data_IF_108107872584
#
_entry.id   IF_108107872584
#
_cell.length_a   1.000
_cell.length_b   1.000
_cell.length_c   1.000
_cell.angle_alpha   90.00
_cell.angle_beta   90.00
_cell.angle_gamma   90.00
#
_symmetry.space_group_name_H-M   'P 1'
#
loop_
_entity.id
_entity.type
_entity.pdbx_description
1 polymer ?
#
# COMPACT_ATOMS: atom_id res chain seq x y z
N UNK A 1 -32.48 22.68 20.88
CA UNK A 1 -31.29 22.12 21.28
C UNK A 1 -30.04 21.67 20.39
N UNK A 2 -28.66 22.17 19.97
CA UNK A 2 -27.91 22.38 18.92
C UNK A 2 -26.82 23.14 19.43
N UNK A 3 -26.03 23.07 21.03
CA UNK A 3 -24.97 23.89 20.71
C UNK A 3 -24.09 22.76 20.85
N UNK A 4 -23.16 23.10 20.29
CA UNK A 4 -21.70 22.11 20.42
C UNK A 4 -20.82 21.97 21.23
N UNK A 5 -20.09 20.59 20.96
CA UNK A 5 -19.44 20.18 22.95
C UNK A 5 -18.89 21.05 23.39
N UNK A 6 -17.77 22.06 22.93
CA UNK A 6 -17.59 23.28 23.83
C UNK A 6 -18.46 24.30 24.24
N UNK A 7 -20.06 24.25 23.96
CA UNK A 7 -20.55 25.12 24.83
C UNK A 7 -21.49 24.23 25.56
N UNK A 8 -21.51 23.70 25.63
CA UNK A 8 -22.58 22.35 26.29
C UNK A 8 -21.75 22.58 27.70
N UNK A 9 -20.30 21.94 27.68
CA UNK A 9 -19.30 21.98 28.74
C UNK A 9 -19.40 23.09 29.45
N UNK A 10 -19.34 24.71 29.00
CA UNK A 10 -19.26 25.67 29.17
C UNK A 10 -20.41 25.70 30.00
N UNK A 11 -21.67 25.38 29.79
CA UNK A 11 -22.58 25.54 30.74
C UNK A 11 -22.98 25.01 31.71
N UNK A 12 -22.02 23.60 31.68
CA UNK A 12 -22.47 22.67 32.89
C UNK A 12 -21.48 22.55 34.08
N UNK A 13 -19.92 23.67 33.46
CA UNK A 13 -19.45 23.48 34.52
C UNK A 13 -18.02 24.66 34.22
N UNK A 14 -17.66 25.54 34.01
CA UNK A 14 -16.63 26.37 32.83
C UNK A 14 -15.24 26.07 33.34
N UNK A 15 -15.34 24.96 34.42
CA UNK A 15 -14.03 24.70 34.90
C UNK A 15 -13.70 23.43 33.61
N UNK A 16 -14.64 22.82 33.16
CA UNK A 16 -14.59 21.74 31.94
C UNK A 16 -14.28 22.82 30.48
N UNK A 17 -14.77 23.48 30.37
CA UNK A 17 -14.71 24.38 29.12
C UNK A 17 -13.35 24.16 28.30
N UNK A 18 -11.99 23.75 28.65
CA UNK A 18 -10.76 22.77 28.17
C UNK A 18 -11.67 21.68 27.90
N UNK A 19 -12.53 20.81 28.03
CA UNK A 19 -12.21 19.25 27.84
C UNK A 19 -13.71 19.47 26.30
N UNK A 20 -14.67 20.85 26.57
CA UNK A 20 -15.10 20.91 25.27
C UNK A 20 -14.27 21.36 23.96
N UNK A 21 -13.20 22.05 24.40
CA UNK A 21 -11.87 22.68 23.22
C UNK A 21 -11.45 21.50 22.91
N UNK A 22 -11.20 20.57 23.77
CA UNK A 22 -10.22 19.14 23.52
C UNK A 22 -11.33 18.24 22.82
N UNK A 23 -12.14 18.19 22.54
CA UNK A 23 -13.25 17.41 21.23
C UNK A 23 -12.78 18.20 20.31
N UNK A 24 -13.15 19.06 20.09
CA UNK A 24 -13.49 20.03 19.26
C UNK A 24 -11.57 19.86 18.03
N UNK A 25 -10.56 20.19 18.91
CA UNK A 25 -9.25 19.42 18.48
C UNK A 25 -8.96 18.06 18.24
N UNK A 26 -9.23 16.78 18.75
CA UNK A 26 -9.12 15.63 18.61
C UNK A 26 -10.15 15.49 17.53
N UNK A 27 -11.47 15.90 17.01
CA UNK A 27 -12.08 16.03 16.39
C UNK A 27 -11.53 16.58 14.78
N UNK A 28 -10.42 17.48 14.96
CA UNK A 28 -10.22 18.63 14.17
C UNK A 28 -8.98 17.23 13.35
N UNK A 29 -8.01 16.76 14.23
CA UNK A 29 -7.15 16.56 14.27
C UNK A 29 -7.26 14.87 12.90
N UNK A 30 -8.70 14.56 13.86
CA UNK A 30 -9.25 13.19 13.38
C UNK A 30 -9.83 13.55 11.72
N UNK A 31 -10.27 14.52 11.58
CA UNK A 31 -10.89 14.90 10.14
C UNK A 31 -9.62 15.34 9.38
N UNK A 32 -8.29 15.85 9.27
CA UNK A 32 -7.32 15.89 8.42
C UNK A 32 -7.02 14.34 7.98
N UNK A 33 -6.46 13.69 9.24
CA UNK A 33 -5.97 12.56 8.62
C UNK A 33 -7.04 11.32 7.89
N UNK A 34 -8.38 11.61 7.99
CA UNK A 34 -8.82 10.75 7.21
C UNK A 34 -9.01 11.40 5.67
N UNK A 35 -9.09 12.89 5.79
CA UNK A 35 -9.13 13.51 3.96
C UNK A 35 -7.91 12.73 3.65
N UNK A 36 -6.85 12.56 4.25
CA UNK A 36 -5.53 11.71 3.44
C UNK A 36 -6.11 10.76 2.57
N UNK A 37 -6.29 9.64 3.89
CA UNK A 37 -6.85 8.74 3.36
C UNK A 37 -8.06 8.35 2.33
N UNK A 38 -8.98 9.20 2.35
CA UNK A 38 -10.20 9.45 1.32
C UNK A 38 -9.15 9.59 0.40
N UNK A 39 -8.38 10.57 0.44
CA UNK A 39 -7.68 11.09 -0.96
C UNK A 39 -6.84 10.07 -1.71
N UNK A 40 -6.32 8.98 -0.89
CA UNK A 40 -5.48 8.11 -1.65
C UNK A 40 -6.24 6.85 -2.34
N UNK A 41 -7.52 6.59 -1.55
CA UNK A 41 -8.93 6.09 -1.91
C UNK A 41 -9.13 6.28 -3.44
N UNK A 42 -9.70 7.94 -3.57
CA UNK A 42 -9.77 8.36 -5.13
C UNK A 42 -8.87 8.02 -5.52
N UNK A 43 -7.41 8.32 -4.94
CA UNK A 43 -6.69 8.18 -6.55
C UNK A 43 -6.54 7.02 -6.75
N UNK A 44 -6.58 6.19 -6.11
CA UNK A 44 -6.35 4.25 -6.60
C UNK A 44 -8.11 3.97 -7.37
N UNK A 45 -8.99 4.31 -7.01
CA UNK A 45 -10.62 4.73 -7.64
C UNK A 45 -10.18 5.09 -8.90
N UNK A 46 -9.81 6.33 -9.21
CA UNK A 46 -9.66 6.89 -10.80
C UNK A 46 -7.91 5.90 -11.55
N UNK A 47 -7.66 5.44 -10.80
CA UNK A 47 -6.22 4.78 -11.50
C UNK A 47 -6.75 3.61 -11.78
N UNK A 48 -7.71 2.70 -11.29
CA UNK A 48 -8.39 1.77 -11.37
C UNK A 48 -9.57 1.32 -12.65
N UNK A 49 -9.67 2.82 -13.11
CA UNK A 49 -10.04 2.56 -14.97
C UNK A 49 -9.23 2.33 -15.98
N UNK A 50 -7.91 1.92 -15.48
CA UNK A 50 -6.73 1.66 -16.68
C UNK A 50 -6.64 0.18 -17.14
N UNK A 51 -6.51 0.12 -18.17
CA UNK A 51 -6.98 -1.44 -18.34
C UNK A 51 -5.40 -2.63 -18.14
N UNK A 52 -4.61 -1.70 -17.75
CA UNK A 52 -3.79 -2.14 -16.40
C UNK A 52 -3.20 -1.22 -15.71
N UNK A 53 -3.47 -2.33 -14.14
CA UNK A 53 -3.10 -1.08 -13.09
C UNK A 53 -1.48 -1.18 -12.58
N UNK A 54 -1.01 -0.15 -12.32
CA UNK A 54 0.09 0.10 -12.08
C UNK A 54 0.90 -1.31 -10.79
N UNK A 55 -0.40 -1.10 -10.28
CA UNK A 55 0.46 -2.03 -9.05
C UNK A 55 -0.09 -3.42 -9.13
N UNK A 56 -0.26 -3.67 -10.57
CA UNK A 56 -0.69 -5.49 -10.59
C UNK A 56 0.51 -6.18 -11.02
N UNK A 57 1.79 -5.38 -11.72
CA UNK A 57 3.02 -6.00 -11.90
C UNK A 57 3.78 -5.19 -11.17
N UNK A 58 5.09 -6.11 -11.22
CA UNK A 58 6.38 -5.15 -10.92
C UNK A 58 6.73 -4.09 -11.49
N UNK A 59 7.22 -3.00 -11.56
CA UNK A 59 7.90 -2.20 -12.34
C UNK A 59 9.11 -1.66 -11.88
N UNK A 60 10.13 -1.38 -13.05
CA UNK A 60 11.60 -1.45 -12.55
C UNK A 60 11.32 0.44 -11.69
N UNK A 61 10.48 0.83 -12.44
CA UNK A 61 10.61 2.44 -11.72
C UNK A 61 10.40 2.76 -10.19
N UNK A 62 9.47 1.57 -9.63
CA UNK A 62 9.67 1.62 -7.86
C UNK A 62 9.84 0.31 -7.44
N UNK A 63 9.63 -0.60 -7.83
CA UNK A 63 9.58 -2.02 -7.26
C UNK A 63 11.34 -2.53 -7.00
N UNK A 64 11.21 -3.26 -5.80
CA UNK A 64 12.21 -3.25 -5.19
C UNK A 64 12.62 -5.03 -5.50
N UNK A 65 13.77 -5.41 -5.44
CA UNK A 65 14.22 -6.70 -5.24
C UNK A 65 13.29 -7.70 -5.01
N UNK A 66 12.86 -7.55 -3.64
CA UNK A 66 11.85 -8.62 -3.32
C UNK A 66 10.63 -8.48 -3.83
N UNK A 67 10.21 -7.38 -4.76
CA UNK A 67 8.86 -7.16 -5.85
C UNK A 67 8.42 -8.61 -6.20
N UNK A 68 7.15 -9.29 -6.23
CA UNK A 68 6.52 -10.59 -6.43
C UNK A 68 5.05 -10.18 -7.50
N UNK A 69 4.97 -10.39 -8.50
CA UNK A 69 3.94 -10.76 -9.30
C UNK A 69 3.34 -11.68 -9.27
N UNK A 70 2.13 -12.04 -8.87
CA UNK A 70 1.54 -13.52 -9.29
C UNK A 70 1.39 -13.58 -10.72
N UNK A 71 0.85 -12.55 -11.24
CA UNK A 71 0.63 -12.74 -12.75
C UNK A 71 1.34 -12.87 -13.89
N UNK A 72 3.00 -12.04 -13.41
CA UNK A 72 4.29 -12.64 -13.89
C UNK A 72 4.82 -13.64 -13.67
N UNK A 73 4.41 -14.17 -12.65
CA UNK A 73 4.72 -15.41 -12.48
C UNK A 73 3.67 -16.92 -13.11
N UNK A 74 2.56 -16.43 -12.94
CA UNK A 74 1.90 -16.99 -13.65
C UNK A 74 1.93 -17.14 -15.65
N UNK A 75 2.19 -15.56 -15.90
CA UNK A 75 2.70 -15.78 -17.37
C UNK A 75 4.11 -17.03 -17.66
N UNK A 76 4.62 -16.81 -16.67
CA UNK A 76 6.43 -17.32 -16.44
C UNK A 76 6.15 -18.61 -17.00
N UNK A 77 4.89 -19.48 -15.95
CA UNK A 77 4.53 -20.51 -15.93
C UNK A 77 4.16 -21.54 -17.37
N UNK A 78 2.87 -20.53 -17.78
CA UNK A 78 2.51 -20.41 -19.23
C UNK A 78 3.90 -20.83 -20.25
N UNK A 79 5.33 -20.38 -20.50
CA UNK A 79 6.08 -20.33 -21.39
C UNK A 79 6.91 -21.31 -21.07
N UNK A 80 6.91 -22.09 -20.38
CA UNK A 80 7.92 -23.26 -19.79
C UNK A 80 8.50 -22.81 -19.11
N UNK A 81 8.37 -21.70 -18.65
CA UNK A 81 9.35 -21.22 -17.28
C UNK A 81 8.90 -21.81 -16.05
N UNK A 82 9.89 -22.11 -15.33
CA UNK A 82 9.30 -22.94 -13.49
C UNK A 82 10.01 -21.83 -12.36
N UNK A 83 10.48 -20.69 -12.80
CA UNK A 83 10.57 -19.75 -11.48
C UNK A 83 10.52 -18.33 -12.34
N UNK A 84 9.60 -17.42 -11.43
CA UNK A 84 9.48 -16.25 -11.52
C UNK A 84 10.30 -15.20 -10.50
N UNK A 85 11.40 -14.51 -10.74
CA UNK A 85 12.17 -13.71 -9.94
C UNK A 85 12.68 -12.68 -10.30
N UNK A 86 12.79 -11.40 -9.63
CA UNK A 86 13.32 -10.11 -10.28
C UNK A 86 13.30 -9.77 -11.48
N UNK A 87 11.95 -9.67 -11.96
CA UNK A 87 11.54 -9.32 -13.55
C UNK A 87 12.26 -10.26 -14.47
N UNK A 88 12.30 -11.41 -14.18
CA UNK A 88 12.92 -12.35 -14.97
C UNK A 88 12.40 -13.94 -14.93
N UNK A 89 12.17 -14.75 -16.10
CA UNK A 89 11.48 -16.07 -16.23
C UNK A 89 12.38 -16.61 -16.65
N UNK A 90 12.73 -18.23 -15.30
CA UNK A 90 13.64 -18.60 -15.81
C UNK A 90 13.07 -20.60 -16.02
N UNK A 91 13.86 -21.05 -16.92
CA UNK A 91 13.82 -22.54 -17.37
C UNK A 91 14.40 -23.56 -16.06
N UNK A 92 14.12 -24.57 -16.30
CA UNK A 92 14.61 -25.46 -15.66
C UNK A 92 16.04 -26.00 -15.87
N UNK A 93 16.77 -25.50 -16.50
CA UNK A 93 18.12 -26.11 -17.00
C UNK A 93 19.19 -24.38 -16.70
N UNK A 94 18.18 -23.35 -16.34
CA UNK A 94 18.86 -22.60 -16.18
C UNK A 94 18.67 -22.48 -14.17
N UNK A 95 18.03 -22.57 -13.71
CA UNK A 95 17.74 -22.52 -12.58
C UNK A 95 19.05 -23.39 -12.06
N UNK A 96 19.21 -24.81 -12.82
CA UNK A 96 20.34 -25.90 -12.52
C UNK A 96 21.54 -24.67 -12.76
N UNK A 97 21.29 -24.37 -13.83
CA UNK A 97 23.10 -23.35 -13.98
C UNK A 97 22.88 -22.54 -12.80
N UNK A 98 22.21 -22.06 -11.84
CA UNK A 98 22.54 -20.79 -11.25
C UNK A 98 22.20 -21.08 -9.73
N UNK A 99 22.39 -20.54 -8.54
CA UNK A 99 22.48 -20.65 -7.38
C UNK A 99 21.22 -20.09 -7.04
N UNK A 100 20.09 -19.37 -7.86
CA UNK A 100 18.79 -18.84 -7.52
C UNK A 100 17.44 -19.36 -7.15
N UNK A 101 17.83 -20.72 -6.82
CA UNK A 101 16.65 -21.04 -6.10
C UNK A 101 16.28 -21.26 -4.92
N UNK A 102 18.07 -21.76 -4.47
CA UNK A 102 17.90 -21.17 -2.59
C UNK A 102 17.63 -19.77 -2.33
N UNK A 103 18.15 -18.84 -3.08
CA UNK A 103 17.84 -17.06 -3.10
C UNK A 103 16.38 -16.89 -3.03
N UNK A 104 15.87 -17.49 -4.21
CA UNK A 104 14.44 -17.14 -4.04
C UNK A 104 13.31 -17.98 -3.36
N UNK A 105 13.89 -19.10 -2.46
CA UNK A 105 13.21 -20.25 -1.85
C UNK A 105 13.68 -19.14 -0.02
N UNK A 106 14.84 -18.68 0.18
CA UNK A 106 15.08 -18.17 1.33
C UNK A 106 15.06 -16.62 1.26
N UNK A 107 14.15 -15.78 -0.20
CA UNK A 107 13.53 -14.71 -0.27
C UNK A 107 12.29 -14.70 0.72
N UNK A 108 12.48 -14.59 2.32
CA UNK A 108 11.30 -14.84 3.27
C UNK A 108 10.84 -13.66 3.07
N UNK A 109 11.02 -12.75 1.83
CA UNK A 109 10.14 -11.26 1.78
C UNK A 109 9.22 -11.09 0.57
N UNK A 110 8.87 -11.80 0.26
CA UNK A 110 8.18 -11.30 -1.31
C UNK A 110 7.43 -9.93 -0.96
N UNK A 111 7.39 -9.23 -1.54
CA UNK A 111 6.84 -8.12 -1.05
C UNK A 111 5.45 -7.70 -2.30
N UNK A 112 4.42 -7.79 -2.13
CA UNK A 112 3.52 -7.80 -3.51
C UNK A 112 3.64 -6.50 -3.72
N UNK A 113 3.04 -6.13 -5.61
CA UNK A 113 3.66 -5.02 -5.99
C UNK A 113 2.66 -4.37 -5.34
N UNK A 114 1.96 -4.06 -4.71
CA UNK A 114 0.74 -2.94 -4.33
C UNK A 114 1.08 -2.51 -2.95
N UNK A 115 2.04 -3.07 -2.70
CA UNK A 115 2.89 -2.14 -1.26
C UNK A 115 4.15 -1.84 -1.59
N UNK A 116 4.86 -2.15 -2.61
CA UNK A 116 6.20 -1.35 -3.20
C UNK A 116 5.59 -0.21 -3.62
N UNK A 117 4.31 -0.27 -4.29
CA UNK A 117 4.13 1.00 -4.77
C UNK A 117 3.65 1.83 -4.29
N UNK A 118 3.14 1.31 -3.09
CA UNK A 118 2.47 2.61 -2.08
C UNK A 118 3.66 2.97 -1.10
N UNK A 119 4.52 2.26 -0.91
CA UNK A 119 5.93 2.40 -0.30
C UNK A 119 6.58 3.71 -1.23
N UNK A 120 7.06 2.90 -2.65
CA UNK A 120 8.25 4.12 -3.14
C UNK A 120 7.47 4.89 -4.12
N UNK A 121 6.18 4.98 -4.25
CA UNK A 121 5.69 5.96 -5.17
C UNK A 121 4.63 7.10 -4.46
N UNK A 122 3.84 6.41 -3.43
CA UNK A 122 2.92 7.06 -2.74
C UNK A 122 3.65 7.83 -1.51
N UNK A 123 4.31 7.44 -0.37
CA UNK A 123 5.00 7.84 0.39
C UNK A 123 6.50 8.49 0.12
N UNK A 124 6.87 8.14 -1.05
CA UNK A 124 8.26 8.05 -1.58
C UNK A 124 9.55 8.22 -0.39
#
# INVERSE_FOLDING_TARGET
>A
AGLGPAAVFDRICPILNGLGLAMVSVSCMVAFYYTVIIGWAFLYMFKSFTSELPWERCHHEWATDTCYSHIEASECAATNGSLYYQHRCYNESEIAGTNISELAANSSRKAPPAQDFFEHSILG
#
